data_IF_734566941977
#
_entry.id   IF_734566941977
#
_cell.length_a   1.000
_cell.length_b   1.000
_cell.length_c   1.000
_cell.angle_alpha   90.00
_cell.angle_beta   90.00
_cell.angle_gamma   90.00
#
_symmetry.space_group_name_H-M   'P 1'
#
loop_
_entity.id
_entity.type
_entity.pdbx_description
1 polymer ?
#
# COMPACT_ATOMS: atom_id res chain seq x y z
N UNK A 1 8.74 26.98 -3.63
CA UNK A 1 9.14 28.44 -3.99
C UNK A 1 7.50 29.47 -4.65
N UNK A 2 6.78 28.30 -4.84
CA UNK A 2 5.70 28.99 -4.97
C UNK A 2 4.38 28.61 -4.19
N UNK A 3 4.31 28.19 -3.28
CA UNK A 3 3.09 28.01 -1.92
C UNK A 3 2.63 26.76 -2.27
N UNK A 4 2.61 25.78 -3.14
CA UNK A 4 2.53 24.53 -3.58
C UNK A 4 2.36 23.82 -2.31
N UNK A 5 1.53 22.56 -2.29
CA UNK A 5 1.48 21.99 -1.23
C UNK A 5 2.04 20.33 -1.52
N UNK A 6 2.96 19.35 -0.93
CA UNK A 6 3.43 18.05 -1.65
C UNK A 6 2.15 17.01 -0.39
N UNK A 7 0.85 16.50 -1.54
CA UNK A 7 0.62 15.27 -0.50
C UNK A 7 0.90 13.94 -1.57
N UNK A 8 1.14 13.02 -0.57
CA UNK A 8 2.06 12.11 -0.66
C UNK A 8 0.68 10.65 -0.16
N UNK A 9 -0.06 10.19 -1.79
CA UNK A 9 -0.52 8.87 -1.41
C UNK A 9 0.32 7.96 -0.51
N UNK A 10 0.18 7.44 0.52
CA UNK A 10 0.58 6.75 1.81
C UNK A 10 -0.48 5.44 1.91
N UNK A 11 -1.35 5.24 0.58
CA UNK A 11 -2.08 4.34 1.41
C UNK A 11 -1.79 2.86 1.69
N UNK A 12 -0.47 2.29 1.00
CA UNK A 12 0.26 1.52 1.12
C UNK A 12 1.79 1.75 1.49
N UNK A 13 1.87 1.38 2.71
CA UNK A 13 3.09 2.10 3.49
C UNK A 13 4.11 0.53 3.56
N UNK A 14 3.75 -0.24 2.96
CA UNK A 14 4.46 -1.82 3.09
C UNK A 14 6.43 -1.64 2.53
N UNK A 15 6.20 -0.40 1.72
CA UNK A 15 7.96 -0.41 1.82
C UNK A 15 8.53 0.74 2.84
N UNK A 16 7.43 1.43 3.35
CA UNK A 16 8.01 2.51 3.41
C UNK A 16 7.85 3.04 5.62
N UNK A 17 7.35 1.56 6.33
CA UNK A 17 7.36 1.72 7.53
C UNK A 17 8.29 1.20 8.02
N UNK A 18 9.19 2.43 8.90
CA UNK A 18 10.88 1.81 9.77
C UNK A 18 11.72 2.38 8.64
N UNK A 19 11.68 2.79 7.65
CA UNK A 19 12.53 2.86 6.35
C UNK A 19 12.86 4.13 5.77
N UNK A 20 11.44 4.67 5.48
CA UNK A 20 11.48 6.10 4.81
C UNK A 20 10.12 6.76 5.69
N UNK A 21 10.40 8.29 6.22
CA UNK A 21 9.12 9.12 6.47
C UNK A 21 8.43 10.13 5.35
N UNK A 22 6.97 10.18 5.33
CA UNK A 22 6.80 10.56 4.70
C UNK A 22 7.08 12.43 4.88
N UNK A 23 7.02 13.13 5.47
CA UNK A 23 7.34 13.99 6.33
C UNK A 23 8.79 14.55 5.99
N UNK A 24 9.97 13.11 6.14
CA UNK A 24 11.19 13.78 5.77
C UNK A 24 11.55 13.93 4.55
N UNK A 25 11.39 13.09 3.63
CA UNK A 25 10.97 13.49 1.89
C UNK A 25 10.28 14.71 1.50
N UNK A 26 9.73 15.24 2.07
CA UNK A 26 8.89 16.54 2.12
C UNK A 26 7.73 16.64 1.38
N UNK A 27 6.38 15.76 2.37
CA UNK A 27 5.72 15.41 2.19
C UNK A 27 4.94 16.89 3.37
N UNK A 28 3.75 17.29 2.97
CA UNK A 28 2.96 18.09 3.94
C UNK A 28 1.93 17.29 4.29
N UNK A 29 1.26 16.60 3.53
CA UNK A 29 0.30 15.53 3.76
C UNK A 29 0.36 14.22 3.23
N UNK A 30 0.56 13.05 4.31
CA UNK A 30 0.27 12.05 3.76
C UNK A 30 -0.94 11.09 4.15
N UNK A 31 -1.51 9.91 3.78
CA UNK A 31 -2.70 9.19 4.43
C UNK A 31 -2.16 8.03 4.13
N UNK A 32 -2.76 7.12 4.72
CA UNK A 32 -2.46 5.26 5.35
C UNK A 32 -3.59 4.58 5.18
N UNK A 33 -3.80 4.06 4.66
CA UNK A 33 -4.55 2.79 5.28
C UNK A 33 -4.76 2.00 5.78
N UNK A 34 -4.86 1.47 7.15
CA UNK A 34 -4.40 0.44 8.22
C UNK A 34 -4.83 -0.74 7.92
N UNK A 35 -5.80 -0.99 6.50
CA UNK A 35 -6.16 -2.27 5.71
C UNK A 35 -5.08 -2.55 4.77
N UNK A 36 -4.13 -2.68 4.94
CA UNK A 36 -3.19 -2.29 4.29
C UNK A 36 -1.68 -2.77 4.64
N UNK A 37 -1.47 -1.75 5.53
CA UNK A 37 -0.22 -2.00 6.04
C UNK A 37 -0.09 -2.49 7.72
N UNK A 38 -1.01 -1.99 8.49
CA UNK A 38 -1.58 -2.26 10.02
C UNK A 38 -2.59 -3.54 10.22
N UNK A 39 -2.58 -4.25 9.26
CA UNK A 39 -3.42 -5.63 9.93
C UNK A 39 -5.14 -5.31 10.29
N UNK A 40 -5.63 -4.35 9.97
CA UNK A 40 -6.90 -4.56 10.31
C UNK A 40 -8.19 -4.58 8.79
N UNK A 41 -8.64 -5.61 9.19
CA UNK A 41 -9.90 -6.48 8.03
C UNK A 41 -10.50 -5.55 7.27
N UNK A 42 -10.74 -5.37 5.95
CA UNK A 42 -11.43 -4.45 5.05
C UNK A 42 -12.37 -5.19 3.51
N UNK A 43 -11.60 -6.52 3.14
CA UNK A 43 -11.69 -7.22 2.36
C UNK A 43 -13.42 -7.57 2.85
N UNK A 44 -14.18 -7.49 1.73
CA UNK A 44 -15.62 -8.29 2.11
C UNK A 44 -16.61 -6.60 2.65
N UNK A 45 -16.01 -5.84 2.87
CA UNK A 45 -16.52 -4.16 3.21
C UNK A 45 -16.66 -4.05 4.58
N UNK A 46 -15.47 -4.66 5.50
CA UNK A 46 -15.06 -4.40 6.99
C UNK A 46 -15.15 -2.77 6.83
N UNK A 47 -15.38 -1.92 8.30
CA UNK A 47 -14.56 -0.80 8.35
C UNK A 47 -13.29 -0.69 7.75
N UNK A 48 -13.23 0.91 7.46
CA UNK A 48 -11.71 1.04 6.87
C UNK A 48 -11.46 2.29 7.59
N UNK A 49 -9.99 2.43 7.78
CA UNK A 49 -9.74 3.39 8.43
C UNK A 49 -8.48 4.22 7.78
N UNK A 50 -8.50 5.21 7.70
CA UNK A 50 -7.33 6.02 6.70
C UNK A 50 -6.54 7.43 7.72
N UNK A 51 -5.62 6.67 8.89
CA UNK A 51 -4.95 8.31 9.33
C UNK A 51 -4.19 8.91 8.26
N UNK A 52 -4.68 10.13 8.70
CA UNK A 52 -3.59 11.16 7.69
C UNK A 52 -2.57 12.38 8.62
N UNK A 53 -1.69 12.66 8.14
CA UNK A 53 -0.74 12.96 8.90
C UNK A 53 -0.51 14.48 8.10
N UNK A 54 -0.51 15.56 8.54
CA UNK A 54 -0.22 17.01 8.29
C UNK A 54 1.27 17.61 8.85
N UNK A 55 1.75 18.57 8.19
CA UNK A 55 2.74 19.09 8.49
C UNK A 55 2.16 19.98 9.23
N UNK A 56 2.33 21.25 10.71
CA UNK A 56 2.19 22.23 11.61
C UNK A 56 1.35 23.38 10.76
N UNK A 57 1.39 23.70 9.67
CA UNK A 57 0.51 24.63 9.21
C UNK A 57 -0.56 24.17 8.64
N UNK A 58 -0.85 23.44 8.43
CA UNK A 58 -1.66 22.47 7.85
C UNK A 58 -2.89 21.94 9.02
N UNK A 59 -2.20 21.98 10.42
CA UNK A 59 -2.99 21.64 11.35
C UNK A 59 -4.81 22.14 11.69
N UNK A 60 -4.51 23.63 11.22
CA UNK A 60 -5.95 24.52 11.81
C UNK A 60 -6.83 24.00 10.55
N UNK A 61 -6.59 23.42 9.35
CA UNK A 61 -7.57 22.70 8.22
C UNK A 61 -7.77 21.36 8.82
N UNK A 62 -7.61 20.83 9.17
CA UNK A 62 -7.83 19.25 9.69
C UNK A 62 -9.33 19.12 10.26
N UNK A 63 -9.91 18.07 9.68
CA UNK A 63 -11.35 17.76 10.28
C UNK A 63 -11.34 17.64 11.44
N UNK A 64 -12.44 18.08 11.93
CA UNK A 64 -12.92 18.11 13.66
C UNK A 64 -14.17 16.89 13.99
N UNK A 65 -14.96 17.06 14.84
CA UNK A 65 -15.97 16.24 15.94
C UNK A 65 -16.37 17.16 16.63
N UNK A 66 -17.69 17.29 15.97
CA UNK A 66 -18.82 17.95 16.96
C UNK A 66 -18.95 17.44 18.62
N UNK A 67 -18.49 15.97 18.84
CA UNK A 67 -18.48 15.57 20.14
C UNK A 67 -17.13 14.99 20.69
N UNK A 68 -16.20 15.55 20.18
CA UNK A 68 -14.99 15.11 20.48
C UNK A 68 -13.95 15.86 19.46
N UNK A 69 -14.04 17.30 20.32
CA UNK A 69 -13.27 17.97 18.99
C UNK A 69 -11.84 18.07 19.19
N UNK A 70 -10.32 18.00 18.51
CA UNK A 70 -9.27 18.16 18.51
C UNK A 70 -9.51 19.46 19.09
N UNK A 71 -7.83 19.23 20.12
CA UNK A 71 -7.42 21.26 20.80
C UNK A 71 -7.03 22.27 19.80
N UNK A 72 -8.01 23.56 19.91
CA UNK A 72 -8.04 24.40 19.07
C UNK A 72 -8.45 24.26 17.79
N UNK A 73 -9.59 23.40 17.09
CA UNK A 73 -10.08 23.35 16.07
C UNK A 73 -11.35 23.73 16.46
N UNK A 74 -12.08 24.56 15.83
CA UNK A 74 -13.96 24.44 15.88
C UNK A 74 -14.51 23.08 15.92
N UNK A 75 -15.21 23.02 16.80
CA UNK A 75 -16.09 21.33 16.86
C UNK A 75 -17.12 21.43 15.48
N UNK A 76 -17.56 22.85 15.28
CA UNK A 76 -18.56 22.42 14.59
C UNK A 76 -18.21 22.46 12.79
N UNK A 77 -16.99 22.87 12.49
CA UNK A 77 -16.50 23.12 11.20
C UNK A 77 -15.35 21.74 10.85
N UNK A 78 -15.97 21.86 9.14
CA UNK A 78 -15.25 20.29 8.52
C UNK A 78 -15.56 19.11 9.36
N UNK A 79 -16.57 18.62 9.90
CA UNK A 79 -17.09 17.26 10.26
C UNK A 79 -16.81 16.48 9.24
N UNK A 80 -16.53 15.56 9.64
CA UNK A 80 -16.15 14.13 7.70
C UNK A 80 -17.11 13.17 7.80
N UNK A 81 -17.65 12.80 9.35
CA UNK A 81 -17.93 11.52 9.83
C UNK A 81 -19.11 11.36 10.67
N UNK A 82 -20.29 10.86 10.97
CA UNK A 82 -21.46 10.87 11.83
C UNK A 82 -20.61 10.65 13.33
N UNK A 83 -19.94 9.35 13.52
CA UNK A 83 -18.98 9.07 14.38
C UNK A 83 -17.43 9.97 14.36
N UNK A 84 -17.46 10.34 15.55
CA UNK A 84 -15.63 10.65 15.59
C UNK A 84 -14.70 10.08 15.18
N UNK A 85 -14.23 10.83 14.01
CA UNK A 85 -12.99 9.89 13.42
C UNK A 85 -13.40 8.91 12.89
N UNK A 86 -14.20 8.86 12.28
CA UNK A 86 -14.83 7.19 11.67
C UNK A 86 -15.04 6.07 12.81
N UNK A 87 -14.67 4.82 11.98
CA UNK A 87 -14.49 3.55 12.74
C UNK A 87 -13.46 3.45 14.19
N UNK A 88 -13.15 4.22 15.00
CA UNK A 88 -12.12 4.10 15.77
C UNK A 88 -12.00 2.76 16.23
N UNK A 89 -12.83 2.15 16.84
CA UNK A 89 -12.85 1.07 17.68
C UNK A 89 -12.06 0.13 16.59
N UNK A 90 -11.89 -0.06 15.29
CA UNK A 90 -11.10 -1.42 15.08
C UNK A 90 -9.31 -0.54 14.99
N UNK A 91 -9.30 0.31 15.51
CA UNK A 91 -7.23 0.86 16.00
C UNK A 91 -7.26 -0.04 16.57
N UNK A 92 -7.78 -0.53 17.68
CA UNK A 92 -7.09 -1.81 18.89
C UNK A 92 -6.25 -2.45 18.06
N UNK A 93 -6.97 -2.81 16.46
CA UNK A 93 -6.10 -4.34 15.99
C UNK A 93 -5.07 -3.60 15.48
N UNK A 94 -4.98 -2.26 14.48
CA UNK A 94 -3.48 -2.11 14.43
C UNK A 94 -2.77 -1.94 15.94
N UNK A 95 -3.24 -1.49 16.65
CA UNK A 95 -2.25 -1.25 17.95
C UNK A 95 -1.80 -2.46 18.19
N UNK A 96 -2.50 -3.14 18.52
CA UNK A 96 -1.84 -5.14 19.11
C UNK A 96 -1.06 -5.12 17.87
N UNK A 97 -1.06 -5.10 16.68
CA UNK A 97 -0.58 -5.78 15.56
C UNK A 97 1.28 -4.74 15.84
N UNK A 98 1.40 -3.45 16.05
CA UNK A 98 2.78 -2.75 16.47
C UNK A 98 2.67 -2.80 17.83
N UNK A 99 2.11 -3.41 18.60
CA UNK A 99 3.18 -3.70 19.79
C UNK A 99 3.13 -5.18 19.92
N UNK A 100 2.91 -6.04 19.69
CA UNK A 100 3.25 -6.90 19.45
C UNK A 100 4.82 -7.80 18.51
N UNK A 101 4.86 -6.41 16.73
CA UNK A 101 5.92 -6.78 16.69
C UNK A 101 6.77 -5.81 16.90
N UNK A 102 6.45 -5.16 17.65
CA UNK A 102 8.01 -3.79 17.98
C UNK A 102 8.60 -3.11 16.68
N UNK A 103 9.43 -2.30 17.03
CA UNK A 103 9.58 -0.97 16.09
C UNK A 103 10.70 -2.01 14.71
N UNK A 104 11.12 -3.49 15.66
CA UNK A 104 11.95 -3.64 14.48
C UNK A 104 11.55 -4.86 13.92
N UNK A 105 10.04 -5.42 14.39
CA UNK A 105 9.49 -5.93 13.62
C UNK A 105 8.54 -5.53 12.50
N UNK A 106 8.39 -4.62 12.45
CA UNK A 106 7.20 -3.64 11.37
C UNK A 106 8.48 -3.12 10.91
N UNK A 107 9.81 -2.90 11.09
CA UNK A 107 10.90 -2.55 10.14
C UNK A 107 11.58 -3.51 9.00
N UNK A 108 11.26 -4.71 9.62
CA UNK A 108 11.72 -5.95 9.17
C UNK A 108 10.59 -6.67 8.13
N UNK A 109 9.09 -6.21 8.19
CA UNK A 109 7.68 -6.68 7.44
C UNK A 109 8.65 -5.91 6.16
N UNK A 110 8.70 -4.58 6.63
CA UNK A 110 8.65 -3.84 4.92
C UNK A 110 10.05 -4.05 4.29
N UNK A 111 11.43 -4.59 5.04
CA UNK A 111 11.91 -5.06 4.24
C UNK A 111 12.05 -6.76 3.93
N UNK A 112 11.53 -7.32 4.26
CA UNK A 112 10.79 -8.98 3.85
C UNK A 112 10.08 -8.66 2.25
N UNK A 113 8.74 -7.87 2.51
CA UNK A 113 8.21 -7.04 1.39
C UNK A 113 8.81 -6.63 0.22
N UNK A 114 9.99 -5.54 0.30
CA UNK A 114 10.92 -5.68 -0.68
C UNK A 114 11.74 -6.25 -1.25
N UNK A 115 11.98 -7.25 -0.76
CA UNK A 115 13.03 -8.34 -0.77
C UNK A 115 12.37 -9.30 -1.55
N UNK A 116 11.43 -9.49 -1.46
CA UNK A 116 9.83 -10.82 -2.07
C UNK A 116 9.44 -10.10 -3.20
N UNK A 117 9.38 -8.48 -3.26
CA UNK A 117 9.04 -8.20 -4.93
C UNK A 117 9.98 -8.44 -5.85
N UNK A 118 11.63 -8.02 -5.35
CA UNK A 118 12.59 -8.04 -5.67
C UNK A 118 13.18 -9.47 -6.68
N UNK A 119 12.75 -10.22 -5.68
CA UNK A 119 12.85 -12.03 -5.85
C UNK A 119 11.73 -12.13 -7.38
N UNK A 120 10.59 -11.60 -6.67
CA UNK A 120 10.16 -12.47 -8.34
C UNK A 120 10.13 -11.59 -9.61
N UNK A 121 10.58 -10.47 -9.45
CA UNK A 121 11.23 -9.56 -10.25
C UNK A 121 12.29 -10.20 -11.15
N UNK A 122 12.99 -11.06 -10.30
CA UNK A 122 14.35 -11.44 -10.61
C UNK A 122 14.01 -12.80 -11.59
N UNK A 123 13.39 -13.49 -11.03
CA UNK A 123 12.71 -14.54 -11.43
C UNK A 123 11.71 -14.60 -12.36
N UNK A 124 11.34 -13.94 -12.89
CA UNK A 124 10.13 -13.37 -14.11
C UNK A 124 10.80 -12.83 -15.39
N UNK A 125 12.22 -12.04 -14.75
CA UNK A 125 13.01 -11.43 -15.73
C UNK A 125 13.27 -12.22 -17.15
N UNK A 126 13.71 -11.92 -18.21
CA UNK A 126 13.96 -12.70 -18.94
C UNK A 126 12.35 -13.56 -19.84
N UNK A 127 11.08 -13.37 -19.04
CA UNK A 127 10.28 -14.15 -19.42
C UNK A 127 9.04 -13.05 -19.79
N UNK A 128 9.05 -12.08 -18.73
CA UNK A 128 8.52 -10.86 -18.95
C UNK A 128 9.31 -9.55 -18.33
N UNK A 129 8.95 -8.45 -19.57
CA UNK A 129 9.45 -7.53 -18.86
C UNK A 129 9.00 -6.88 -17.62
N UNK A 130 9.46 -6.86 -17.05
CA UNK A 130 9.42 -5.56 -15.41
C UNK A 130 9.08 -4.28 -16.15
N UNK A 131 8.27 -3.28 -15.91
CA UNK A 131 8.08 -2.29 -16.49
C UNK A 131 8.73 -1.22 -15.78
N UNK A 132 8.62 -1.13 -14.74
CA UNK A 132 9.17 0.32 -13.79
C UNK A 132 10.20 -0.56 -12.75
N UNK A 133 11.13 -0.03 -12.61
CA UNK A 133 12.38 0.08 -11.87
C UNK A 133 12.97 1.26 -11.53
N UNK A 134 13.53 1.16 -10.32
CA UNK A 134 14.66 2.47 -9.39
C UNK A 134 15.57 2.53 -10.85
N UNK A 135 16.47 3.91 -10.81
CA UNK A 135 17.46 3.64 -10.92
C UNK A 135 19.06 2.76 -11.03
N UNK A 136 18.27 1.69 -9.84
CA UNK A 136 19.84 0.63 -9.62
C UNK A 136 18.71 -0.73 -10.20
N UNK A 137 17.64 -0.76 -11.58
CA UNK A 137 16.92 -1.65 -11.64
C UNK A 137 16.37 -2.91 -10.27
N UNK A 138 15.89 -2.23 -9.48
CA UNK A 138 14.93 -2.69 -8.36
C UNK A 138 14.00 -2.44 -8.22
N UNK A 139 12.58 -2.86 -7.69
CA UNK A 139 11.25 -2.53 -7.36
C UNK A 139 11.30 -2.23 -5.72
N UNK A 140 10.17 -1.65 -5.45
CA UNK A 140 9.94 -1.02 -4.06
C UNK A 140 8.94 -2.83 -3.59
N UNK A 141 8.26 -3.01 -3.04
CA UNK A 141 7.27 -3.94 -2.10
C UNK A 141 6.02 -4.42 -3.92
N UNK A 142 6.20 -3.85 -4.89
CA UNK A 142 5.64 -4.09 -6.22
C UNK A 142 6.30 -4.60 -6.99
N UNK A 143 5.81 -5.42 -7.49
CA UNK A 143 6.60 -5.26 -9.96
C UNK A 143 5.04 -5.01 -10.33
N UNK A 144 5.60 -4.62 -11.34
CA UNK A 144 4.70 -4.27 -12.93
C UNK A 144 5.26 -5.43 -13.80
N UNK A 145 4.33 -6.28 -14.25
CA UNK A 145 5.27 -7.06 -15.46
C UNK A 145 3.91 -6.50 -16.55
N UNK A 146 4.69 -6.39 -17.91
CA UNK A 146 4.06 -6.49 -18.83
C UNK A 146 3.69 -7.47 -19.88
N UNK A 147 2.39 -7.82 -19.89
CA UNK A 147 1.80 -8.61 -20.19
C UNK A 147 1.19 -8.45 -22.18
N UNK A 148 1.73 -7.03 -22.69
CA UNK A 148 1.43 -6.97 -23.93
C UNK A 148 2.12 -7.35 -24.90
N UNK A 149 3.38 -7.88 -24.61
CA UNK A 149 4.05 -8.53 -25.97
C UNK A 149 3.80 -10.34 -25.89
N UNK A 150 3.01 -10.61 -24.94
CA UNK A 150 2.94 -12.01 -24.89
C UNK A 150 1.47 -12.10 -25.61
N UNK A 151 0.50 -10.99 -25.11
CA UNK A 151 -0.92 -10.68 -25.64
C UNK A 151 -1.06 -10.58 -27.32
N UNK A 152 0.06 -9.56 -27.73
CA UNK A 152 0.43 -9.78 -29.47
C UNK A 152 0.85 -11.31 -30.01
N UNK A 153 2.06 -12.00 -29.78
CA UNK A 153 2.44 -13.24 -29.85
C UNK A 153 0.95 -14.48 -29.60
N UNK A 154 0.41 -14.38 -28.97
CA UNK A 154 -0.56 -15.11 -28.63
C UNK A 154 -2.11 -15.15 -28.43
N UNK A 155 -2.35 -14.11 -28.42
CA UNK A 155 -3.63 -13.88 -27.79
C UNK A 155 -4.02 -14.15 -26.30
N UNK A 156 -3.14 -14.19 -25.70
CA UNK A 156 -3.19 -14.44 -23.95
C UNK A 156 -3.77 -12.86 -23.59
N UNK A 157 -4.32 -12.39 -22.62
CA UNK A 157 -4.63 -11.37 -21.89
C UNK A 157 -3.87 -11.54 -20.60
N UNK A 158 -3.90 -10.34 -19.91
CA UNK A 158 -3.46 -10.13 -18.21
C UNK A 158 -4.91 -10.75 -17.74
N UNK A 159 -5.86 -10.55 -18.19
CA UNK A 159 -7.31 -11.51 -17.25
C UNK A 159 -6.85 -13.22 -17.61
N UNK A 160 -6.45 -13.41 -18.55
CA UNK A 160 -6.30 -15.28 -18.67
C UNK A 160 -4.99 -15.33 -17.79
N UNK A 161 -3.94 -14.73 -17.79
CA UNK A 161 -3.07 -15.07 -17.04
C UNK A 161 -3.20 -14.83 -15.08
N UNK A 162 -4.38 -13.94 -15.23
CA UNK A 162 -5.28 -13.70 -13.33
C UNK A 162 -5.78 -14.90 -13.37
N UNK A 163 -6.58 -15.05 -13.96
CA UNK A 163 -7.58 -16.44 -14.13
C UNK A 163 -6.73 -18.16 -13.77
N UNK A 164 -5.66 -17.98 -14.75
CA UNK A 164 -4.76 -19.15 -14.60
C UNK A 164 -4.27 -19.52 -13.14
N UNK A 165 -3.55 -18.22 -12.46
CA UNK A 165 -2.79 -18.17 -11.51
C UNK A 165 -4.04 -18.54 -10.02
N UNK A 166 -5.31 -18.35 -10.28
CA UNK A 166 -6.38 -18.21 -9.00
C UNK A 166 -6.81 -20.36 -9.47
N UNK A 167 -6.49 -20.75 -10.69
CA UNK A 167 -6.55 -22.39 -10.85
C UNK A 167 -5.65 -22.86 -10.15
N UNK A 168 -3.74 -22.28 -9.70
CA UNK A 168 -3.09 -22.77 -9.28
C UNK A 168 -3.38 -22.40 -7.87
N UNK A 169 -4.43 -21.99 -7.18
CA UNK A 169 -4.48 -21.48 -5.72
C UNK A 169 -4.37 -20.37 -5.93
N UNK A 170 -3.86 -19.33 -6.43
CA UNK A 170 -2.85 -17.99 -6.26
C UNK A 170 -3.96 -17.06 -5.48
N UNK A 171 -4.08 -15.83 -4.96
CA UNK A 171 -4.59 -14.44 -5.44
C UNK A 171 -3.96 -13.78 -6.45
N UNK A 172 -4.95 -13.83 -7.26
CA UNK A 172 -4.22 -13.36 -8.57
C UNK A 172 -3.98 -11.21 -8.22
N UNK A 173 -2.84 -11.18 -9.06
CA UNK A 173 -2.58 -9.84 -8.88
C UNK A 173 -3.41 -8.85 -9.36
N UNK A 174 -3.58 -7.44 -9.33
CA UNK A 174 -4.56 -6.27 -9.62
C UNK A 174 -3.83 -6.43 -11.73
N UNK A 175 -4.93 -6.51 -12.16
CA UNK A 175 -5.21 -6.14 -13.52
C UNK A 175 -4.68 -4.92 -13.97
N UNK A 176 -4.32 -5.24 -15.49
CA UNK A 176 -4.42 -3.12 -15.95
C UNK A 176 -3.94 -2.23 -14.85
N UNK A 177 -2.78 -2.55 -14.17
CA UNK A 177 -2.75 -1.01 -13.28
C UNK A 177 -1.26 -0.75 -13.13
N UNK A 178 -0.58 0.18 -12.81
CA UNK A 178 -1.00 1.51 -13.16
C UNK A 178 -1.15 1.68 -15.12
N UNK A 179 -1.26 0.38 -15.78
CA UNK A 179 -0.96 0.30 -17.08
C UNK A 179 -2.11 -0.76 -17.82
N UNK A 180 -3.11 -0.45 -18.84
CA UNK A 180 -3.79 -1.20 -19.47
C UNK A 180 -2.78 -2.39 -20.07
N UNK A 181 -2.63 -4.04 -19.57
CA UNK A 181 -2.06 -4.54 -20.27
C UNK A 181 -1.02 -5.12 -19.23
N UNK A 182 -1.10 -5.10 -17.97
CA UNK A 182 -0.19 -5.21 -17.19
C UNK A 182 -0.71 -6.00 -15.67
N UNK A 183 0.34 -6.46 -15.36
CA UNK A 183 0.56 -7.38 -13.83
C UNK A 183 1.08 -6.48 -12.83
N UNK A 184 0.40 -6.22 -11.99
CA UNK A 184 0.95 -5.48 -10.29
C UNK A 184 1.02 -6.51 -9.51
N UNK A 185 2.04 -7.11 -9.04
CA UNK A 185 2.56 -8.34 -8.13
C UNK A 185 2.88 -7.55 -7.12
N UNK A 186 2.09 -7.70 -6.18
CA UNK A 186 2.53 -7.31 -4.67
C UNK A 186 2.45 -8.70 -4.00
N UNK A 187 4.03 -9.25 -3.34
CA UNK A 187 4.17 -10.21 -2.63
C UNK A 187 4.07 -10.02 -1.10
N UNK A 188 3.50 -8.97 -0.54
CA UNK A 188 3.68 -8.69 0.73
C UNK A 188 3.47 -9.72 2.11
N UNK A 189 2.47 -10.23 1.38
CA UNK A 189 1.97 -11.51 2.75
C UNK A 189 1.99 -12.95 2.74
N UNK A 190 3.00 -12.85 1.13
CA UNK A 190 3.16 -14.08 1.03
C UNK A 190 4.43 -14.80 2.44
N UNK A 191 4.15 -15.59 3.33
CA UNK A 191 4.89 -16.09 4.14
C UNK A 191 6.23 -16.73 3.99
N UNK A 192 6.50 -17.49 2.89
CA UNK A 192 7.63 -18.08 2.60
C UNK A 192 8.26 -17.96 1.46
N UNK A 193 9.42 -18.08 0.98
CA UNK A 193 10.26 -17.82 -0.28
C UNK A 193 9.88 -19.27 -1.30
N UNK A 194 9.79 -20.36 -0.64
CA UNK A 194 9.18 -21.59 -1.51
C UNK A 194 7.86 -21.64 -2.04
N UNK A 195 7.00 -20.52 -1.16
CA UNK A 195 5.60 -20.74 -1.74
C UNK A 195 6.08 -19.37 -3.04
N UNK A 196 6.73 -18.73 -3.44
CA UNK A 196 6.80 -18.22 -4.75
C UNK A 196 7.61 -18.93 -5.56
N UNK A 197 8.23 -19.95 -5.43
CA UNK A 197 8.98 -20.79 -6.10
C UNK A 197 8.08 -21.84 -6.56
N UNK A 198 6.55 -22.26 -6.35
CA UNK A 198 5.88 -23.23 -6.39
C UNK A 198 4.81 -22.81 -7.45
N UNK A 199 5.38 -20.95 -8.00
CA UNK A 199 4.49 -20.60 -8.98
C UNK A 199 5.49 -20.40 -10.10
#
# INVERSE_FOLDING_TARGET
LHGGQVYVDGANLNALVGLAGPGKFGADVSHLNLHKTFCIPHGGGGPGMGPIGVGSHLAPYLPSSAVAPLQGLDATKNVISATPYGSTSILTISWMYIAMMGQDGVTDASRVAIVHANYIASRLNGHYDVLYTGKKGTVAHECIIDIRPLKERTGVTEEDVAKRLIDYGFHAPTMSFPVAGTLMIEPTESCLLYTSDAA
#
